data_IF_621934210270
#
_entry.id   IF_621934210270
#
_cell.length_a   1.000
_cell.length_b   1.000
_cell.length_c   1.000
_cell.angle_alpha   90.00
_cell.angle_beta   90.00
_cell.angle_gamma   90.00
#
_symmetry.space_group_name_H-M   'P 1'
#
loop_
_entity.id
_entity.type
_entity.pdbx_description
1 polymer ?
#
# COMPACT_ATOMS: atom_id res chain seq x y z
N UNK A 1 -0.04 9.56 -37.01
CA UNK A 1 0.95 8.92 -36.17
C UNK A 1 1.24 10.55 -35.33
N UNK A 2 1.60 9.48 -33.17
CA UNK A 2 1.77 10.50 -32.68
C UNK A 2 2.89 10.39 -31.98
N UNK A 3 3.95 11.43 -31.66
CA UNK A 3 5.41 11.69 -31.25
C UNK A 3 4.91 11.84 -29.72
N UNK A 4 5.79 11.19 -28.98
CA UNK A 4 5.79 12.12 -27.42
C UNK A 4 7.16 11.90 -26.73
N UNK A 5 7.81 12.70 -26.01
CA UNK A 5 9.26 12.94 -25.45
C UNK A 5 9.26 12.99 -24.21
N UNK A 6 9.52 11.23 -23.72
CA UNK A 6 9.85 10.61 -22.25
C UNK A 6 10.40 11.81 -21.26
N UNK A 7 9.55 11.85 -20.30
CA UNK A 7 9.69 13.46 -19.33
C UNK A 7 10.92 12.68 -17.83
N UNK A 8 11.34 12.97 -17.24
CA UNK A 8 11.85 12.79 -16.15
C UNK A 8 11.39 11.67 -14.75
N UNK A 9 9.78 12.22 -15.15
CA UNK A 9 9.04 11.25 -14.33
C UNK A 9 8.21 9.84 -15.18
N UNK A 10 8.93 9.66 -16.38
CA UNK A 10 8.59 8.41 -17.05
C UNK A 10 9.87 7.64 -17.35
N UNK A 11 10.97 8.19 -16.57
CA UNK A 11 12.45 7.52 -16.48
C UNK A 11 12.03 6.38 -15.41
N UNK A 12 12.49 4.61 -16.54
CA UNK A 12 12.28 3.58 -16.27
C UNK A 12 10.89 3.19 -16.04
N UNK A 13 9.70 3.39 -16.61
CA UNK A 13 8.39 3.43 -16.97
C UNK A 13 8.30 2.21 -17.66
N UNK A 14 7.58 1.10 -18.08
CA UNK A 14 7.75 0.62 -19.11
C UNK A 14 7.12 0.73 -20.02
N UNK A 15 7.42 0.82 -21.23
CA UNK A 15 6.70 1.39 -22.53
C UNK A 15 5.49 1.03 -22.88
N UNK A 16 4.71 -0.45 -22.27
CA UNK A 16 3.18 -0.88 -22.15
C UNK A 16 2.87 0.46 -21.82
N UNK A 17 3.21 0.68 -20.49
CA UNK A 17 2.21 1.53 -19.41
C UNK A 17 2.19 2.33 -20.13
N UNK A 18 3.43 3.22 -20.52
CA UNK A 18 3.30 4.50 -21.35
C UNK A 18 2.06 4.72 -22.13
N UNK A 19 2.40 3.93 -23.12
CA UNK A 19 1.30 3.40 -24.44
C UNK A 19 -0.09 3.51 -23.86
N UNK A 20 -0.22 2.88 -22.84
CA UNK A 20 -1.79 2.92 -22.13
C UNK A 20 -1.97 4.13 -21.59
N UNK A 21 -1.08 4.88 -20.95
CA UNK A 21 -1.62 6.22 -20.41
C UNK A 21 -1.66 7.41 -21.22
N UNK A 22 -0.73 6.85 -22.55
CA UNK A 22 -1.45 8.33 -23.51
C UNK A 22 -2.79 8.00 -24.27
N UNK A 23 -2.89 6.78 -24.19
CA UNK A 23 -4.25 6.54 -25.23
C UNK A 23 -5.57 6.54 -24.72
N UNK A 24 -6.71 6.48 -25.16
CA UNK A 24 -8.25 6.13 -24.19
C UNK A 24 -8.60 4.81 -24.99
N UNK A 25 -8.73 4.11 -24.07
CA UNK A 25 -9.84 3.10 -24.23
C UNK A 25 -9.23 1.92 -25.28
N UNK A 26 -8.40 1.83 -25.32
CA UNK A 26 -6.98 1.01 -26.02
C UNK A 26 -6.85 -0.59 -25.64
N UNK A 27 -7.77 -1.36 -26.04
CA UNK A 27 -7.66 -2.58 -25.39
C UNK A 27 -6.38 -3.08 -25.70
N UNK A 28 -5.92 -3.96 -24.30
CA UNK A 28 -4.86 -4.65 -24.04
C UNK A 28 -4.49 -5.65 -24.98
N UNK A 29 -5.58 -6.56 -26.03
CA UNK A 29 -4.89 -7.50 -27.10
C UNK A 29 -4.56 -6.91 -27.91
N UNK A 30 -5.02 -4.96 -28.76
CA UNK A 30 -4.60 -3.73 -29.75
C UNK A 30 -3.19 -3.32 -29.43
N UNK A 31 -3.50 -3.06 -28.06
CA UNK A 31 -1.52 -2.94 -27.76
C UNK A 31 -0.84 -3.69 -27.69
N UNK A 32 -0.89 -5.32 -27.75
CA UNK A 32 0.05 -5.96 -27.62
C UNK A 32 0.56 -6.36 -28.92
N UNK A 33 -0.76 -6.10 -29.63
CA UNK A 33 -1.13 -6.46 -31.58
C UNK A 33 0.16 -5.13 -32.03
N UNK A 34 0.17 -3.87 -31.62
CA UNK A 34 0.53 -2.76 -32.11
C UNK A 34 2.13 -2.75 -31.81
N UNK A 35 2.56 -3.70 -30.64
CA UNK A 35 4.48 -4.08 -30.72
C UNK A 35 4.47 -4.83 -31.90
N UNK A 36 3.80 -5.95 -31.52
CA UNK A 36 3.83 -6.95 -32.50
C UNK A 36 4.10 -6.60 -33.86
N UNK A 37 2.99 -5.60 -34.48
CA UNK A 37 3.24 -5.09 -35.44
C UNK A 37 4.17 -3.90 -35.92
N UNK A 38 5.18 -3.35 -35.44
CA UNK A 38 6.18 -2.78 -35.40
C UNK A 38 5.51 -0.98 -35.28
N UNK A 39 4.28 -0.67 -34.64
CA UNK A 39 3.23 0.65 -34.46
C UNK A 39 4.29 1.00 -33.31
N UNK A 40 5.34 0.71 -32.49
CA UNK A 40 5.40 1.50 -31.71
C UNK A 40 6.81 1.28 -31.54
N UNK A 41 7.44 2.58 -31.33
CA UNK A 41 9.19 2.95 -31.68
C UNK A 41 9.63 3.41 -30.44
N UNK A 42 10.72 3.21 -30.34
CA UNK A 42 11.23 4.13 -29.40
C UNK A 42 12.92 4.91 -29.94
N UNK A 43 13.33 6.25 -30.38
CA UNK A 43 14.22 6.70 -30.98
C UNK A 43 14.77 6.11 -32.27
N UNK A 44 13.23 6.00 -33.51
CA UNK A 44 13.24 5.32 -34.58
C UNK A 44 13.12 3.74 -34.92
N UNK A 45 13.37 2.93 -33.61
CA UNK A 45 13.95 1.57 -33.27
C UNK A 45 12.69 1.07 -33.09
N UNK A 46 12.23 -0.27 -33.52
CA UNK A 46 11.59 -1.34 -32.71
C UNK A 46 11.51 -1.16 -31.20
N UNK A 47 10.64 -0.74 -30.42
CA UNK A 47 11.05 -1.38 -28.95
C UNK A 47 10.08 -2.34 -28.40
N UNK A 48 10.13 -3.65 -27.08
CA UNK A 48 9.27 -4.55 -26.84
C UNK A 48 8.35 -3.74 -25.44
N UNK A 49 7.56 -4.21 -25.40
CA UNK A 49 6.54 -3.68 -24.18
C UNK A 49 7.06 -3.62 -23.20
N UNK A 50 7.79 -4.19 -22.92
CA UNK A 50 9.08 -3.92 -21.59
C UNK A 50 9.84 -3.45 -21.16
N UNK A 51 9.92 -3.04 -22.89
CA UNK A 51 11.28 -1.60 -22.82
C UNK A 51 10.69 -0.60 -21.47
N UNK A 52 12.39 0.11 -20.77
CA UNK A 52 11.51 1.16 -19.91
C UNK A 52 12.67 2.18 -20.61
N UNK A 53 11.33 3.06 -20.64
CA UNK A 53 11.87 4.52 -20.70
C UNK A 53 12.88 5.15 -19.91
N UNK A 54 14.01 5.94 -20.83
CA UNK A 54 14.68 6.82 -20.66
C UNK A 54 14.37 8.15 -20.64
N UNK A 55 14.79 9.13 -19.43
CA UNK A 55 14.22 11.05 -19.76
C UNK A 55 14.75 11.37 -21.23
N UNK A 56 14.23 11.76 -21.81
CA UNK A 56 14.69 11.98 -23.51
C UNK A 56 14.30 11.43 -24.75
N UNK A 57 13.81 9.77 -24.30
CA UNK A 57 13.81 9.08 -25.19
C UNK A 57 12.29 9.56 -25.95
N UNK A 58 12.64 9.65 -27.63
CA UNK A 58 11.50 9.94 -28.23
C UNK A 58 10.56 8.56 -28.79
N UNK A 59 9.21 8.83 -28.47
CA UNK A 59 8.12 7.74 -28.45
C UNK A 59 7.21 8.06 -29.70
N UNK A 60 7.54 7.47 -30.83
CA UNK A 60 6.78 6.93 -31.89
C UNK A 60 5.28 6.10 -31.94
N UNK A 61 3.57 6.18 -32.22
CA UNK A 61 2.86 5.35 -32.20
C UNK A 61 2.10 5.98 -33.49
N UNK A 62 2.35 4.63 -34.03
CA UNK A 62 1.57 4.76 -34.93
C UNK A 62 0.27 3.82 -35.09
N UNK A 63 -0.54 4.20 -33.77
CA UNK A 63 -1.59 3.99 -33.77
C UNK A 63 -2.95 4.77 -34.13
N UNK A 64 -4.30 4.43 -34.22
CA UNK A 64 -5.12 5.25 -34.97
C UNK A 64 -5.95 5.82 -33.92
N UNK A 65 -5.44 7.36 -34.79
CA UNK A 65 -6.28 8.55 -34.35
C UNK A 65 -7.32 8.41 -32.89
N UNK A 66 -8.33 7.54 -33.16
CA UNK A 66 -9.65 7.43 -32.57
C UNK A 66 -9.18 6.93 -30.73
N UNK A 67 -7.85 6.37 -30.79
CA UNK A 67 -7.56 6.03 -29.18
C UNK A 67 -6.43 7.07 -28.73
N UNK A 68 -6.41 8.39 -29.36
CA UNK A 68 -5.82 9.47 -28.86
C UNK A 68 -6.96 10.44 -28.61
N UNK A 69 -6.61 11.17 -27.46
CA UNK A 69 -7.64 12.02 -26.80
C UNK A 69 -7.86 13.39 -28.07
N UNK A 70 -8.59 14.05 -28.62
CA UNK A 70 -8.50 15.36 -29.75
C UNK A 70 -7.68 15.92 -28.75
N UNK A 71 -6.98 16.98 -30.18
CA UNK A 71 -6.10 18.08 -29.87
C UNK A 71 -6.63 19.19 -29.28
N UNK A 72 -5.95 19.35 -28.09
CA UNK A 72 -6.63 20.49 -27.04
C UNK A 72 -8.19 19.92 -25.87
N UNK A 73 -8.15 19.09 -26.18
CA UNK A 73 -8.92 18.31 -25.48
C UNK A 73 -7.78 18.20 -23.86
N UNK A 74 -8.88 18.98 -23.39
CA UNK A 74 -8.01 18.81 -21.58
C UNK A 74 -7.81 17.23 -21.03
N UNK A 75 -7.06 16.69 -20.46
CA UNK A 75 -7.26 15.56 -20.31
C UNK A 75 -8.88 14.72 -19.48
N UNK A 76 -9.14 14.11 -20.49
CA UNK A 76 -10.51 14.00 -20.15
C UNK A 76 -10.85 12.84 -19.06
N UNK A 77 -11.16 13.69 -17.96
CA UNK A 77 -11.62 13.36 -16.87
C UNK A 77 -12.71 12.17 -17.79
N UNK A 78 -12.25 10.81 -16.97
CA UNK A 78 -13.18 9.62 -16.87
C UNK A 78 -13.92 9.96 -15.88
N UNK A 79 -15.39 10.04 -16.92
CA UNK A 79 -16.92 11.00 -16.23
C UNK A 79 -16.89 11.27 -15.01
N UNK A 80 -16.82 12.52 -15.17
CA UNK A 80 -17.19 13.38 -14.06
C UNK A 80 -16.99 12.81 -12.76
N UNK A 81 -16.40 12.85 -11.86
CA UNK A 81 -16.47 12.18 -10.86
C UNK A 81 -17.81 11.69 -10.45
N UNK A 82 -18.54 11.39 -9.63
CA UNK A 82 -19.56 11.46 -8.79
C UNK A 82 -18.80 12.20 -7.94
N UNK A 83 -19.60 13.62 -7.31
CA UNK A 83 -18.73 14.40 -6.11
C UNK A 83 -18.11 13.14 -5.50
N UNK A 84 -16.62 13.57 -5.72
CA UNK A 84 -15.49 13.19 -4.99
C UNK A 84 -15.65 13.51 -3.70
N UNK A 85 -16.17 11.92 -2.60
CA UNK A 85 -16.09 12.24 -1.21
C UNK A 85 -14.77 13.10 -0.71
N UNK A 86 -15.35 14.52 0.42
CA UNK A 86 -14.29 14.96 0.81
C UNK A 86 -13.29 14.36 1.47
N UNK A 87 -12.03 14.59 0.48
CA UNK A 87 -11.10 13.54 0.98
C UNK A 87 -10.52 14.42 2.44
N UNK A 88 -10.53 13.23 3.74
CA UNK A 88 -9.77 13.79 4.82
C UNK A 88 -8.34 15.04 4.89
N UNK A 89 -8.04 15.37 5.34
CA UNK A 89 -6.79 16.29 5.16
C UNK A 89 -5.58 14.80 6.11
N UNK A 90 -4.54 14.76 5.47
CA UNK A 90 -3.33 14.15 5.43
C UNK A 90 -2.86 14.16 6.71
N UNK A 91 -2.36 13.35 7.81
CA UNK A 91 -1.08 13.62 8.51
C UNK A 91 0.05 13.34 8.38
N UNK A 92 1.01 14.19 8.02
CA UNK A 92 2.05 13.89 7.46
C UNK A 92 3.05 13.28 8.92
N UNK A 93 3.71 12.02 9.23
CA UNK A 93 4.62 11.97 9.92
C UNK A 93 6.19 12.13 9.73
N UNK A 94 6.34 11.80 8.55
CA UNK A 94 7.56 12.23 7.86
C UNK A 94 7.40 12.55 6.46
N UNK A 95 8.11 13.73 6.22
CA UNK A 95 8.03 14.09 4.16
C UNK A 95 10.11 14.37 4.29
N UNK A 96 9.96 13.97 2.74
CA UNK A 96 11.49 14.96 1.72
C UNK A 96 10.55 14.68 0.46
N UNK A 97 11.57 15.07 -0.36
CA UNK A 97 11.71 15.02 -1.44
C UNK A 97 10.70 14.36 -2.44
N UNK A 98 11.28 12.96 -1.98
CA UNK A 98 10.72 11.52 -2.55
C UNK A 98 9.42 10.77 -2.10
N UNK A 99 9.49 10.94 -0.68
CA UNK A 99 8.24 10.09 -0.35
C UNK A 99 8.16 10.82 1.42
N UNK A 100 6.85 10.68 1.39
CA UNK A 100 6.23 10.99 2.62
C UNK A 100 5.74 9.55 3.90
N UNK A 101 5.71 9.42 4.96
CA UNK A 101 5.19 8.63 5.87
C UNK A 101 3.84 8.60 6.64
N UNK A 102 2.61 8.67 6.19
CA UNK A 102 1.37 9.37 6.52
C UNK A 102 0.89 8.49 7.55
N UNK A 103 -0.13 9.52 8.84
CA UNK A 103 -0.96 8.54 9.54
C UNK A 103 -2.07 8.35 8.66
N UNK A 104 -2.56 6.77 8.74
CA UNK A 104 -4.11 6.40 8.10
C UNK A 104 -4.65 6.20 9.53
N UNK A 105 -5.98 6.77 9.64
CA UNK A 105 -6.94 6.86 10.46
C UNK A 105 -7.69 5.64 10.35
N UNK A 106 -8.35 4.78 10.89
CA UNK A 106 -9.22 3.90 10.96
C UNK A 106 -10.51 4.06 10.12
N UNK A 107 -11.12 3.22 9.51
CA UNK A 107 -12.22 3.12 8.73
C UNK A 107 -11.60 4.26 7.35
N UNK A 108 -10.94 4.56 7.45
CA UNK A 108 -10.23 5.02 5.73
C UNK A 108 -9.60 3.85 4.75
N UNK A 109 -9.95 4.03 3.98
CA UNK A 109 -9.62 3.02 2.36
C UNK A 109 -7.88 3.69 2.09
N UNK A 110 -7.24 2.16 1.82
CA UNK A 110 -5.76 2.64 1.29
C UNK A 110 -6.02 3.39 0.02
N UNK A 111 -6.59 2.55 -0.72
CA UNK A 111 -7.12 2.68 -2.15
C UNK A 111 -8.25 2.90 -2.78
N UNK A 112 -8.92 3.77 -3.62
CA UNK A 112 -10.41 3.44 -3.72
C UNK A 112 -10.96 1.87 -3.84
N UNK A 113 -11.96 1.61 -3.73
CA UNK A 113 -12.93 0.61 -4.07
C UNK A 113 -14.12 0.88 -4.74
N UNK A 114 -14.81 -0.17 -5.07
CA UNK A 114 -16.36 0.01 -5.52
C UNK A 114 -17.28 0.74 -4.92
N UNK A 115 -16.89 1.13 -3.49
CA UNK A 115 -18.19 1.83 -2.50
C UNK A 115 -17.75 3.61 -3.05
N UNK A 116 -16.58 3.85 -3.70
CA UNK A 116 -16.41 5.29 -3.32
C UNK A 116 -15.89 6.20 -2.95
N UNK A 117 -15.44 5.41 -1.46
CA UNK A 117 -15.39 6.18 -0.26
C UNK A 117 -14.48 7.20 0.03
N UNK A 118 -13.76 7.59 0.47
CA UNK A 118 -12.77 8.48 0.70
C UNK A 118 -11.32 7.47 0.63
N UNK A 119 -10.15 7.98 0.23
CA UNK A 119 -8.84 7.00 0.30
C UNK A 119 -7.55 7.95 0.97
N UNK A 120 -6.91 7.22 1.14
CA UNK A 120 -5.27 7.77 1.41
C UNK A 120 -4.84 7.86 0.35
N UNK A 121 -4.83 7.40 -0.91
CA UNK A 121 -4.15 7.80 -2.39
C UNK A 121 -5.10 8.98 -2.55
N UNK A 122 -5.99 9.12 -2.73
CA UNK A 122 -6.45 10.34 -3.29
C UNK A 122 -6.61 11.49 -2.12
N UNK A 123 -6.50 11.84 -1.16
CA UNK A 123 -6.03 12.53 -0.47
C UNK A 123 -4.39 12.75 -0.20
N UNK A 124 -3.39 12.11 -0.34
CA UNK A 124 -2.33 12.13 -0.36
C UNK A 124 -2.05 13.34 -2.12
N UNK A 125 -2.82 12.72 -2.88
CA UNK A 125 -2.66 13.36 -4.12
C UNK A 125 -3.09 14.95 -4.41
N UNK A 126 -3.93 15.08 -3.05
CA UNK A 126 -5.31 16.38 -2.96
C UNK A 126 -4.03 17.38 -2.14
N UNK A 127 -3.35 16.11 -1.06
CA UNK A 127 -2.27 17.43 -0.38
C UNK A 127 -1.18 18.11 -0.94
N UNK A 128 -0.56 17.04 -1.97
CA UNK A 128 0.35 17.41 -2.73
C UNK A 128 0.02 18.10 -4.24
N UNK A 129 -0.87 18.68 -3.99
CA UNK A 129 -1.53 19.57 -5.36
C UNK A 129 -1.74 20.56 -4.55
N UNK A 130 -2.29 20.98 -3.25
CA UNK A 130 -2.09 22.28 -2.63
C UNK A 130 -1.25 22.72 -2.25
N UNK A 131 0.28 21.55 -2.50
CA UNK A 131 1.58 21.86 -1.96
C UNK A 131 2.10 22.47 -3.30
N UNK A 132 1.64 22.31 -4.25
CA UNK A 132 2.14 22.65 -5.93
C UNK A 132 3.04 21.87 -6.03
N UNK A 133 3.54 20.41 -5.05
CA UNK A 133 4.59 19.68 -5.79
C UNK A 133 3.72 18.30 -7.06
N UNK A 134 2.34 18.46 -7.03
CA UNK A 134 1.94 17.66 -8.47
C UNK A 134 0.63 18.72 -9.03
N UNK A 135 0.80 18.82 -10.01
CA UNK A 135 -0.26 19.05 -11.00
C UNK A 135 -0.86 17.86 -11.45
N UNK A 136 -2.28 17.54 -11.50
CA UNK A 136 -3.29 16.46 -12.24
C UNK A 136 -3.32 16.71 -13.28
N UNK A 137 -3.15 18.24 -13.94
CA UNK A 137 -3.62 18.29 -15.44
C UNK A 137 -2.29 18.83 -15.95
N UNK A 138 -1.21 18.65 -15.76
CA UNK A 138 -0.07 18.66 -16.07
C UNK A 138 0.58 17.66 -17.04
N UNK A 139 1.94 17.55 -17.62
CA UNK A 139 2.27 16.22 -18.40
C UNK A 139 2.67 15.31 -17.94
N UNK A 140 2.83 15.42 -16.41
CA UNK A 140 3.00 14.44 -15.54
C UNK A 140 2.36 13.31 -15.24
N UNK A 141 2.54 12.20 -16.08
CA UNK A 141 1.72 11.11 -15.87
C UNK A 141 1.74 9.67 -14.58
N UNK A 142 2.92 10.24 -13.98
CA UNK A 142 2.91 9.57 -12.91
C UNK A 142 1.64 9.90 -11.46
N UNK A 143 0.79 9.14 -11.36
CA UNK A 143 0.07 9.75 -9.76
C UNK A 143 0.75 9.57 -8.86
N UNK A 144 0.96 10.38 -7.34
CA UNK A 144 1.40 9.58 -6.15
C UNK A 144 1.00 8.66 -5.75
N UNK A 145 1.58 7.77 -4.86
CA UNK A 145 1.21 6.77 -4.51
C UNK A 145 1.34 6.13 -3.24
N UNK A 146 0.93 4.91 -2.54
CA UNK A 146 1.69 4.41 -1.30
C UNK A 146 2.52 3.02 -1.96
N UNK A 147 3.08 3.14 -1.24
CA UNK A 147 4.18 1.71 -1.42
C UNK A 147 3.58 0.15 -0.38
N UNK A 148 2.89 0.63 0.28
CA UNK A 148 2.22 -0.56 1.59
C UNK A 148 0.78 -0.27 1.70
N UNK A 149 0.60 -1.02 2.14
CA UNK A 149 -1.26 -1.46 2.53
C UNK A 149 -1.33 -1.94 4.14
N UNK A 150 -2.35 -0.95 4.60
CA UNK A 150 -2.76 -1.21 5.93
C UNK A 150 -4.52 -1.65 5.40
N UNK A 151 -5.39 -2.75 6.28
CA UNK A 151 -6.85 -2.96 6.44
C UNK A 151 -7.78 -1.26 6.26
N UNK A 152 -8.45 -1.56 6.11
CA UNK A 152 -9.65 -0.95 6.33
C UNK A 152 -9.42 -0.32 8.25
N UNK A 153 -9.70 -1.35 8.63
CA UNK A 153 -9.65 -0.86 10.13
C UNK A 153 -8.46 -0.94 10.93
N UNK A 154 -7.52 -0.92 9.90
CA UNK A 154 -6.08 -1.13 10.72
C UNK A 154 -5.36 0.30 10.43
N UNK A 155 -5.03 1.09 11.43
CA UNK A 155 -4.41 2.35 11.38
C UNK A 155 -3.11 2.55 11.74
N UNK A 156 -1.97 3.36 11.35
CA UNK A 156 -0.81 3.47 11.68
C UNK A 156 -0.02 3.77 9.97
N UNK A 157 0.98 3.84 10.22
CA UNK A 157 1.95 4.33 9.38
C UNK A 157 1.95 3.77 7.96
N UNK A 158 1.69 4.63 6.96
CA UNK A 158 1.67 4.29 5.03
C UNK A 158 2.73 5.35 4.91
N UNK A 159 3.76 4.14 3.96
CA UNK A 159 4.67 5.19 3.16
C UNK A 159 3.72 5.69 1.58
N UNK A 160 4.34 6.66 1.09
CA UNK A 160 3.32 6.99 0.00
C UNK A 160 5.10 7.76 -0.74
N UNK A 161 5.03 7.24 -2.20
CA UNK A 161 5.57 8.16 -2.38
C UNK A 161 5.38 9.16 -4.00
N UNK A 162 6.23 10.20 -3.81
CA UNK A 162 6.45 11.51 -5.00
C UNK A 162 6.46 11.01 -5.97
N UNK A 163 6.97 10.58 -6.71
CA UNK A 163 7.82 10.33 -7.89
C UNK A 163 7.39 8.66 -8.37
N UNK A 164 8.09 8.60 -9.55
CA UNK A 164 7.84 7.13 -10.31
C UNK A 164 9.01 6.04 -9.45
N UNK A 165 10.26 6.87 -9.45
CA UNK A 165 11.61 6.56 -9.42
C UNK A 165 11.55 5.99 -7.93
N UNK A 166 10.99 7.41 -6.78
CA UNK A 166 10.71 7.01 -5.17
C UNK A 166 9.95 5.47 -5.35
N UNK A 167 8.94 5.22 -6.05
CA UNK A 167 7.70 4.38 -6.26
C UNK A 167 8.69 3.01 -6.01
N UNK A 168 9.27 2.96 -7.26
CA UNK A 168 9.76 1.40 -7.63
C UNK A 168 10.81 1.42 -6.80
N UNK A 169 11.98 2.06 -6.55
CA UNK A 169 13.11 2.12 -5.55
C UNK A 169 12.36 1.51 -3.91
N UNK A 170 11.26 2.21 -3.66
CA UNK A 170 10.74 1.98 -2.56
C UNK A 170 10.29 0.53 -2.82
N UNK A 171 9.58 -0.16 -3.73
CA UNK A 171 8.97 -1.10 -3.70
C UNK A 171 9.86 -2.37 -3.66
N UNK A 172 11.45 -1.87 -4.49
CA UNK A 172 12.66 -2.43 -4.23
C UNK A 172 12.79 -3.15 -2.81
N UNK A 173 13.14 -2.27 -1.93
CA UNK A 173 13.57 -2.61 -0.22
C UNK A 173 12.32 -2.92 0.43
N UNK A 174 11.09 -2.89 -0.29
CA UNK A 174 9.89 -3.89 0.67
C UNK A 174 10.42 -5.29 0.17
N UNK A 175 10.26 -5.68 -1.30
CA UNK A 175 11.03 -7.11 -1.74
C UNK A 175 12.00 -7.33 -1.23
N UNK A 176 13.05 -6.87 -1.47
CA UNK A 176 14.09 -7.55 -0.65
C UNK A 176 14.31 -7.44 0.58
N UNK A 177 13.00 -7.23 1.71
CA UNK A 177 13.02 -7.56 2.82
C UNK A 177 14.15 -6.42 3.56
N UNK A 178 14.41 -5.10 2.95
CA UNK A 178 15.13 -4.13 3.59
C UNK A 178 14.09 -3.00 4.32
N UNK A 179 13.37 -3.24 4.59
CA UNK A 179 12.10 -2.25 5.74
C UNK A 179 11.19 -3.64 6.54
N UNK A 180 11.40 -2.92 7.58
CA UNK A 180 11.17 -3.44 9.19
C UNK A 180 9.66 -2.88 9.45
N UNK A 181 8.61 -3.49 10.00
CA UNK A 181 7.67 -3.01 10.32
C UNK A 181 7.15 -3.63 11.53
N UNK A 182 7.18 -2.66 12.07
CA UNK A 182 6.27 -3.33 13.95
C UNK A 182 4.90 -2.44 13.75
N UNK A 183 4.15 -3.44 14.65
CA UNK A 183 2.64 -2.84 15.03
C UNK A 183 2.67 -2.99 16.08
N UNK A 184 1.53 -2.52 17.21
CA UNK A 184 1.04 -2.70 18.16
C UNK A 184 -0.05 -3.96 17.80
N UNK A 185 -0.82 -4.66 18.97
CA UNK A 185 -1.88 -4.88 18.65
C UNK A 185 -2.50 -5.25 20.59
N UNK A 186 -3.64 -5.04 20.64
CA UNK A 186 -4.36 -5.98 21.92
C UNK A 186 -5.17 -7.32 21.49
N UNK A 187 -4.50 -7.95 21.89
CA UNK A 187 -5.45 -9.78 22.15
C UNK A 187 -6.27 -9.78 22.96
N UNK A 188 -7.13 -10.86 22.59
CA UNK A 188 -8.37 -11.19 23.38
C UNK A 188 -7.48 -12.77 23.45
N UNK A 189 -6.95 -13.08 25.22
CA UNK A 189 -5.80 -14.04 25.12
C UNK A 189 -4.62 -13.17 25.37
N UNK A 190 -3.80 -14.05 26.46
CA UNK A 190 -2.01 -13.70 26.47
C UNK A 190 -1.45 -14.85 25.34
N UNK A 191 -0.85 -14.45 24.00
CA UNK A 191 0.22 -15.79 23.54
C UNK A 191 0.94 -15.74 24.42
N UNK A 192 1.61 -16.61 23.76
CA UNK A 192 3.60 -16.45 23.93
C UNK A 192 4.53 -15.80 23.06
N UNK A 193 5.10 -15.11 23.59
CA UNK A 193 6.08 -14.37 23.07
C UNK A 193 7.00 -15.16 22.27
N UNK A 194 7.54 -14.99 20.76
CA UNK A 194 8.27 -15.70 20.17
C UNK A 194 8.14 -15.78 18.61
N UNK A 195 8.87 -16.63 17.67
CA UNK A 195 8.25 -16.64 16.44
C UNK A 195 7.74 -17.70 16.07
N UNK A 196 6.33 -17.09 14.98
CA UNK A 196 5.47 -18.25 14.46
C UNK A 196 5.40 -18.48 13.16
N UNK A 197 5.31 -19.45 12.52
CA UNK A 197 5.22 -20.18 10.99
C UNK A 197 4.83 -21.16 10.83
N UNK A 198 3.59 -20.28 10.01
CA UNK A 198 2.38 -20.96 9.84
C UNK A 198 2.20 -20.94 7.86
N UNK A 199 0.77 -21.71 7.28
CA UNK A 199 0.48 -21.67 6.03
C UNK A 199 -0.89 -20.64 5.80
N UNK A 200 -0.56 -19.71 4.64
CA UNK A 200 -1.40 -18.77 5.00
C UNK A 200 -2.06 -19.23 3.45
N UNK A 201 -3.53 -18.94 3.05
CA UNK A 201 -4.39 -19.38 1.53
C UNK A 201 -5.64 -18.03 2.04
N UNK A 202 -5.77 -17.97 0.77
CA UNK A 202 -6.62 -16.72 0.43
C UNK A 202 -7.74 -16.79 -0.17
N UNK A 203 -8.94 -17.08 -0.06
CA UNK A 203 -10.09 -17.33 -0.85
C UNK A 203 -10.46 -15.64 -1.25
N UNK A 204 -10.34 -15.55 -2.35
CA UNK A 204 -10.23 -13.92 -3.24
C UNK A 204 -11.59 -14.03 -3.20
N UNK A 205 -12.67 -15.33 -3.28
CA UNK A 205 -14.06 -14.84 -3.81
C UNK A 205 -14.59 -14.57 -2.41
N UNK A 206 -14.13 -14.66 -1.29
CA UNK A 206 -15.08 -14.43 0.32
C UNK A 206 -14.01 -13.41 0.58
N UNK A 207 -12.96 -12.85 0.04
CA UNK A 207 -12.14 -11.81 0.57
C UNK A 207 -11.60 -12.63 1.77
N UNK A 208 -11.43 -14.14 2.15
CA UNK A 208 -11.38 -14.62 3.80
C UNK A 208 -9.65 -14.99 3.34
N UNK A 209 -9.30 -15.02 4.27
CA UNK A 209 -7.97 -15.75 4.76
C UNK A 209 -7.87 -16.91 5.79
N UNK A 210 -7.09 -18.00 5.62
CA UNK A 210 -7.09 -19.15 6.73
C UNK A 210 -5.82 -19.36 6.74
N UNK A 211 -5.58 -19.83 7.75
CA UNK A 211 -4.13 -20.15 8.37
C UNK A 211 -3.93 -21.89 8.42
N UNK A 212 -3.04 -22.27 8.12
CA UNK A 212 -3.04 -23.65 8.15
C UNK A 212 -1.51 -24.49 9.03
N UNK A 213 -1.32 -25.61 9.71
CA UNK A 213 0.19 -25.73 10.12
C UNK A 213 0.64 -26.11 8.59
N UNK A 214 0.54 -26.87 7.97
CA UNK A 214 1.27 -27.60 6.41
C UNK A 214 1.12 -27.06 5.09
N UNK A 215 2.19 -27.08 4.43
CA UNK A 215 1.95 -26.37 3.41
C UNK A 215 0.61 -27.38 2.31
N UNK A 216 0.45 -26.72 1.61
CA UNK A 216 -0.66 -27.39 0.41
C UNK A 216 -0.13 -27.98 -0.79
N UNK A 217 -0.47 -29.38 -0.86
CA UNK A 217 0.22 -30.32 -2.14
C UNK A 217 0.34 -29.27 -3.69
N UNK A 218 -0.71 -28.17 -4.06
CA UNK A 218 -1.25 -27.41 -5.04
C UNK A 218 -0.43 -26.20 -4.36
N UNK A 219 0.65 -25.99 -4.09
CA UNK A 219 1.40 -24.68 -3.57
C UNK A 219 0.83 -23.63 -3.49
N UNK A 220 -0.69 -23.74 -3.16
CA UNK A 220 -1.81 -23.12 -2.60
C UNK A 220 -1.53 -21.62 -1.67
N UNK A 221 -0.99 -22.39 -1.07
CA UNK A 221 -0.70 -22.13 0.66
C UNK A 221 0.98 -21.41 0.77
N UNK A 222 0.83 -20.12 1.26
CA UNK A 222 2.14 -19.40 1.27
C UNK A 222 2.56 -19.46 2.57
N UNK A 223 3.66 -19.47 2.68
CA UNK A 223 4.66 -19.74 4.19
C UNK A 223 4.32 -18.30 4.84
N UNK A 224 3.71 -18.10 6.24
CA UNK A 224 3.60 -16.85 6.55
C UNK A 224 4.95 -16.77 7.89
N UNK A 225 5.23 -15.47 8.46
CA UNK A 225 6.15 -15.90 9.53
C UNK A 225 5.98 -14.05 10.36
N UNK A 226 5.71 -14.40 11.57
CA UNK A 226 4.96 -13.37 12.28
C UNK A 226 5.72 -13.54 14.08
N UNK A 227 6.41 -12.51 14.61
CA UNK A 227 7.04 -12.08 15.61
C UNK A 227 6.22 -11.32 16.72
N UNK A 228 6.12 -12.28 18.18
CA UNK A 228 5.25 -11.71 18.62
C UNK A 228 5.77 -11.64 20.25
N UNK A 229 5.95 -10.80 20.85
CA UNK A 229 6.59 -10.04 21.64
C UNK A 229 5.44 -9.32 22.69
N UNK A 230 4.79 -10.16 23.82
CA UNK A 230 4.15 -10.02 24.81
C UNK A 230 4.47 -8.15 25.75
N UNK A 231 4.46 -7.30 25.67
CA UNK A 231 4.64 -5.87 26.74
C UNK A 231 4.31 -5.64 27.77
N UNK A 232 2.76 -6.28 27.71
CA UNK A 232 1.97 -5.59 28.78
C UNK A 232 1.04 -6.66 29.23
N UNK A 233 -0.09 -7.07 30.23
CA UNK A 233 -1.04 -7.52 29.86
C UNK A 233 -2.59 -7.07 31.12
N UNK A 234 -3.71 -7.21 30.58
CA UNK A 234 -4.41 -6.36 31.78
C UNK A 234 -5.61 -7.36 31.56
N UNK A 235 -5.66 -8.44 32.74
CA UNK A 235 -6.37 -9.12 32.64
C UNK A 235 -6.50 -10.28 31.94
N UNK A 236 -7.40 -10.68 30.83
CA UNK A 236 -7.90 -11.44 29.75
C UNK A 236 -7.01 -10.80 28.21
N UNK A 237 -7.02 -9.57 28.57
CA UNK A 237 -5.93 -9.39 27.53
C UNK A 237 -4.35 -8.65 27.47
N UNK A 238 -3.50 -8.85 26.44
CA UNK A 238 -2.65 -8.97 26.06
C UNK A 238 -2.29 -7.55 25.20
N UNK A 239 -1.26 -6.47 25.62
CA UNK A 239 -0.67 -5.45 24.09
C UNK A 239 0.68 -6.16 24.13
N UNK A 240 0.57 -6.30 22.63
CA UNK A 240 1.84 -7.19 21.83
C UNK A 240 2.27 -6.56 21.04
N UNK A 241 3.66 -6.02 20.73
CA UNK A 241 4.30 -5.63 19.67
C UNK A 241 4.48 -7.09 18.56
N UNK A 242 4.17 -6.51 17.57
CA UNK A 242 3.94 -7.73 15.94
C UNK A 242 5.15 -7.12 14.88
N UNK A 243 6.27 -8.02 14.98
CA UNK A 243 6.91 -7.80 13.68
C UNK A 243 6.00 -8.80 12.66
N UNK A 244 6.66 -8.11 11.43
CA UNK A 244 6.21 -9.25 10.21
C UNK A 244 7.73 -9.09 9.50
N UNK A 245 8.03 -10.65 9.66
CA UNK A 245 8.89 -11.30 8.52
C UNK A 245 8.27 -11.09 6.67
N UNK A 246 7.16 -11.56 6.79
CA UNK A 246 6.53 -11.55 5.37
C UNK A 246 5.12 -10.86 5.92
N UNK A 247 4.43 -10.00 4.88
CA UNK A 247 3.28 -8.98 4.74
C UNK A 247 2.10 -9.18 3.88
N UNK A 248 1.49 -10.57 3.85
CA UNK A 248 0.27 -11.27 3.64
C UNK A 248 -1.12 -10.52 4.06
N UNK A 249 -1.90 -10.25 3.32
CA UNK A 249 -3.46 -9.96 3.48
C UNK A 249 -3.78 -10.42 4.48
N UNK A 250 -4.70 -9.16 5.89
CA UNK A 250 -5.21 -10.18 7.06
C UNK A 250 -4.01 -10.97 7.64
N UNK A 251 -2.58 -11.04 7.66
CA UNK A 251 -1.82 -11.72 8.23
C UNK A 251 -1.63 -11.58 9.69
N UNK A 252 -1.34 -10.45 10.05
CA UNK A 252 -1.30 -10.60 11.98
C UNK A 252 -3.06 -10.99 12.72
N UNK A 253 -3.96 -10.72 11.81
CA UNK A 253 -5.54 -10.95 12.55
C UNK A 253 -5.46 -12.50 12.25
N UNK A 254 -5.36 -13.03 11.26
CA UNK A 254 -5.79 -14.34 11.10
C UNK A 254 -4.82 -15.36 11.97
N UNK A 255 -3.63 -15.11 11.80
CA UNK A 255 -2.88 -15.64 12.41
C UNK A 255 -2.61 -15.81 13.82
N UNK A 256 -3.22 -14.08 14.68
CA UNK A 256 -3.34 -14.57 16.15
C UNK A 256 -4.76 -15.02 16.51
N UNK A 257 -5.51 -15.33 15.66
CA UNK A 257 -6.67 -15.72 15.62
C UNK A 257 -6.99 -17.57 15.41
N UNK A 258 -5.68 -17.76 14.67
CA UNK A 258 -5.31 -19.53 14.54
C UNK A 258 -4.41 -19.55 15.78
N UNK A 259 -3.72 -18.85 16.58
CA UNK A 259 -3.23 -18.68 17.53
C UNK A 259 -4.26 -19.29 18.89
N UNK A 260 -5.21 -18.37 18.54
CA UNK A 260 -6.18 -18.95 19.72
C UNK A 260 -6.30 -17.35 20.60
N UNK A 261 -5.98 -16.29 20.07
CA UNK A 261 -5.33 -15.10 20.50
C UNK A 261 -5.77 -14.16 19.92
N UNK A 262 -7.56 -13.69 19.48
CA UNK A 262 -7.62 -13.19 18.38
C UNK A 262 -7.50 -11.50 18.60
N UNK A 263 -7.16 -10.68 17.67
CA UNK A 263 -7.20 -9.12 17.66
C UNK A 263 -8.37 -9.18 18.29
N UNK A 264 -8.28 -7.86 19.38
CA UNK A 264 -9.93 -7.20 20.38
C UNK A 264 -10.59 -6.46 19.20
N UNK A 265 -11.68 -6.39 18.93
CA UNK A 265 -12.58 -5.39 18.21
C UNK A 265 -12.37 -5.64 16.26
N UNK A 266 -11.57 -6.76 16.27
CA UNK A 266 -11.99 -7.49 15.00
C UNK A 266 -13.09 -8.04 14.48
N UNK A 267 -14.16 -7.86 13.63
CA UNK A 267 -15.35 -8.22 13.48
C UNK A 267 -15.18 -9.55 12.42
N UNK A 268 -14.10 -9.85 12.09
CA UNK A 268 -13.93 -10.91 10.84
C UNK A 268 -13.09 -12.14 11.41
N UNK A 269 -12.38 -12.02 12.37
CA UNK A 269 -11.48 -13.39 12.89
C UNK A 269 -11.43 -12.72 14.70
N UNK A 270 -12.18 -12.29 14.80
CA UNK A 270 -12.08 -12.13 16.39
C UNK A 270 -12.84 -12.81 17.10
N UNK A 271 -13.11 -12.19 18.86
CA UNK A 271 -14.08 -12.17 19.56
C UNK A 271 -15.28 -11.61 19.78
N UNK A 272 -16.32 -12.23 19.60
CA UNK A 272 -17.54 -11.40 19.10
C UNK A 272 -18.21 -11.27 20.77
N UNK A 273 -17.76 -12.03 21.48
CA UNK A 273 -18.46 -11.69 23.06
C UNK A 273 -17.75 -10.72 23.98
N UNK A 274 -16.16 -10.68 23.79
CA UNK A 274 -15.34 -9.90 23.73
C UNK A 274 -15.20 -8.66 23.99
N UNK A 275 -15.51 -8.50 21.93
CA UNK A 275 -15.58 -6.98 21.54
C UNK A 275 -16.99 -6.58 21.62
N UNK A 276 -18.27 -7.37 22.17
CA UNK A 276 -19.66 -6.36 22.52
C UNK A 276 -19.23 -5.99 24.15
N UNK A 277 -18.96 -6.85 25.27
CA UNK A 277 -18.27 -6.52 26.27
C UNK A 277 -17.33 -5.31 25.95
N UNK A 278 -16.13 -5.02 25.81
CA UNK A 278 -15.40 -4.02 25.61
C UNK A 278 -16.14 -2.89 25.36
N UNK A 279 -16.92 -3.23 23.98
CA UNK A 279 -17.25 -2.26 23.62
C UNK A 279 -16.29 -1.34 22.00
N UNK A 280 -15.57 -2.69 22.15
CA UNK A 280 -14.70 -2.37 21.28
C UNK A 280 -15.07 -2.72 19.35
N UNK A 281 -15.55 -1.90 18.80
CA UNK A 281 -16.19 -2.08 17.02
C UNK A 281 -15.29 -2.05 16.23
N UNK A 282 -13.88 -2.00 16.34
CA UNK A 282 -12.73 -1.64 15.35
C UNK A 282 -11.56 -2.60 15.85
N UNK A 283 -11.22 -3.39 15.03
CA UNK A 283 -9.60 -3.81 15.44
C UNK A 283 -8.20 -3.18 15.92
N UNK A 284 -7.98 -3.47 17.40
CA UNK A 284 -7.03 -2.98 17.88
C UNK A 284 -5.76 -3.56 17.20
N UNK A 285 -5.07 -2.59 16.54
CA UNK A 285 -3.88 -2.95 15.86
C UNK A 285 -3.70 -1.86 14.73
N UNK A 286 -2.27 -1.46 15.21
CA UNK A 286 -1.77 -0.41 15.03
C UNK A 286 -0.11 -0.24 13.98
N UNK A 287 0.12 0.31 12.90
CA UNK A 287 1.18 0.22 12.35
C UNK A 287 1.88 1.51 13.24
N UNK A 288 2.89 0.94 14.12
CA UNK A 288 3.22 2.18 15.20
C UNK A 288 4.96 2.65 14.75
N UNK A 289 5.86 1.20 13.51
CA UNK A 289 7.46 1.66 13.39
C UNK A 289 7.49 1.07 12.24
N UNK A 290 8.26 2.10 11.32
CA UNK A 290 9.18 1.56 9.67
C UNK A 290 10.44 2.43 10.14
N UNK A 291 11.61 0.90 10.13
CA UNK A 291 12.61 1.03 10.09
C UNK A 291 13.59 0.64 8.67
N UNK A 292 14.25 1.34 8.45
CA UNK A 292 14.65 1.10 6.59
C UNK A 292 16.30 0.06 7.18
N UNK A 293 16.48 -0.80 6.70
CA UNK A 293 17.95 -1.36 7.13
C UNK A 293 18.87 -0.56 6.08
N UNK A 294 19.97 -1.54 5.65
CA UNK A 294 20.94 -1.16 5.10
C UNK A 294 20.85 -0.98 3.60
N UNK A 295 19.76 0.13 2.93
CA UNK A 295 19.32 0.47 1.77
C UNK A 295 21.26 0.15 0.49
N UNK A 296 20.70 -0.32 -0.34
CA UNK A 296 21.96 -0.04 -1.41
C UNK A 296 22.51 1.09 -2.30
N UNK A 297 23.72 1.36 -2.45
CA UNK A 297 23.43 2.58 -2.52
C UNK A 297 23.37 3.37 -4.36
N UNK A 298 23.12 1.78 -4.74
CA UNK A 298 22.86 2.39 -6.31
C UNK A 298 20.53 2.37 -5.93
N UNK A 299 20.52 2.66 -5.04
CA UNK A 299 18.96 2.83 -4.90
C UNK A 299 18.77 4.11 -4.47
N UNK A 300 17.76 4.81 -4.98
CA UNK A 300 17.69 6.33 -4.71
C UNK A 300 17.30 7.02 -3.52
N UNK A 301 16.54 5.92 -2.35
CA UNK A 301 16.76 5.96 -1.34
C UNK A 301 17.72 5.66 -0.40
N UNK A 302 19.12 5.56 -0.60
CA UNK A 302 20.06 4.90 -0.11
C UNK A 302 20.24 5.83 1.16
N UNK A 303 19.62 7.06 1.00
CA UNK A 303 19.80 8.03 2.05
C UNK A 303 19.08 7.88 3.67
N UNK A 304 18.36 6.98 3.36
CA UNK A 304 17.25 6.63 4.33
C UNK A 304 17.48 5.15 5.44
N UNK A 305 19.32 4.66 4.91
CA UNK A 305 19.51 3.56 5.60
C UNK A 305 19.84 3.84 7.08
N UNK A 306 19.12 2.32 7.60
CA UNK A 306 19.30 3.10 9.41
C UNK A 306 18.45 3.77 9.78
N UNK A 307 17.27 4.89 9.13
CA UNK A 307 16.40 5.84 9.55
C UNK A 307 15.09 4.85 10.03
N UNK A 308 14.66 5.28 11.30
CA UNK A 308 13.29 5.08 11.86
C UNK A 308 12.63 5.90 11.85
N UNK A 309 11.36 5.37 11.81
CA UNK A 309 9.82 6.31 11.37
C UNK A 309 8.83 5.86 12.74
N UNK A 310 8.59 6.35 13.73
CA UNK A 310 7.68 5.96 14.36
C UNK A 310 6.78 6.94 14.92
N UNK A 311 5.43 6.60 15.64
CA UNK A 311 4.22 7.53 16.13
C UNK A 311 4.90 7.82 17.66
N UNK A 312 4.53 8.51 17.76
CA UNK A 312 5.04 9.31 18.88
C UNK A 312 4.36 8.49 20.50
N UNK A 313 3.21 8.82 20.29
CA UNK A 313 1.69 8.14 21.06
C UNK A 313 0.86 7.31 20.17
N UNK A 314 0.71 6.27 20.16
CA UNK A 314 -0.31 5.60 19.31
C UNK A 314 -1.33 5.57 19.78
N UNK A 315 -2.37 5.98 19.78
CA UNK A 315 -4.02 5.93 20.40
C UNK A 315 -4.38 4.38 21.03
N UNK A 316 -3.42 3.37 20.70
CA UNK A 316 -3.89 2.09 21.16
C UNK A 316 -3.26 1.67 22.58
N UNK A 317 -2.37 2.64 22.88
CA UNK A 317 -1.63 2.45 23.96
C UNK A 317 -2.65 2.61 25.39
N UNK A 318 -3.34 4.03 25.04
CA UNK A 318 -4.33 4.20 25.41
C UNK A 318 -5.63 3.77 25.81
N UNK A 319 -5.88 2.77 24.32
CA UNK A 319 -7.24 1.92 24.80
C UNK A 319 -6.51 0.73 25.51
N UNK A 320 -5.57 0.40 25.61
CA UNK A 320 -5.03 -0.59 26.54
C UNK A 320 -5.20 0.31 28.22
N UNK A 321 -4.58 0.84 28.26
CA UNK A 321 -4.74 1.41 29.37
C UNK A 321 -6.22 1.82 30.04
N UNK A 322 -7.34 1.37 29.47
CA UNK A 322 -8.74 1.92 29.49
C UNK A 322 -9.11 0.74 30.16
N UNK A 323 -8.61 -0.26 29.73
CA UNK A 323 -8.80 -1.73 30.15
C UNK A 323 -8.01 -2.54 30.65
N UNK A 324 -6.75 -2.13 31.25
CA UNK A 324 -6.71 -2.08 32.95
C UNK A 324 -7.18 -1.84 33.96
N UNK A 325 -7.70 -0.29 33.54
CA UNK A 325 -8.27 0.68 34.71
C UNK A 325 -9.90 0.25 34.98
N UNK A 326 -9.96 -0.56 34.20
CA UNK A 326 -11.93 -1.64 34.04
C UNK A 326 -11.96 -2.44 35.25
N UNK A 327 -11.18 -3.00 36.16
CA UNK A 327 -10.34 -3.58 37.15
C UNK A 327 -10.41 -3.38 38.42
N UNK A 328 -10.21 -2.06 38.71
CA UNK A 328 -9.70 -1.07 39.70
C UNK A 328 -11.60 -0.40 40.13
N UNK A 329 -12.29 -0.32 39.45
CA UNK A 329 -13.97 -0.15 39.62
C UNK A 329 -14.77 -1.44 39.74
#
# INVERSE_FOLDING_TARGET
MKQFTATANDDGVRLSRFVQSVTRDFPSSLLYKSFRNKRVKVNGKKAAPEYRLQAGDLIELYINDEFFPPEGAKPVQKAAPKKQPNQPKVTVIYEDENLAVLYKPTHLLCHSDRTGDANLVDAFTQYLTQKGEYDPHGENRFKPGICNRLDRGTEGLVIAAKSYTALRDMNEIIRTDLLKKEYYTITVGIPQSGRFTAWWEHDEKNNKVSIHAHQSQDERRKQIITDVDVLRTAGPFALCKIGLVTGRTHQIRAHLAYLGKPVLGDIKYGNRKMNERTGTKTQALCAVRISFLDVPEENTLHYLSGKVIKLKDPQILQQFDALDKSKEA
#
